data_IF_648321663276
#
_entry.id   IF_648321663276
#
_cell.length_a   1.000
_cell.length_b   1.000
_cell.length_c   1.000
_cell.angle_alpha   90.00
_cell.angle_beta   90.00
_cell.angle_gamma   90.00
#
_symmetry.space_group_name_H-M   'P 1'
#
loop_
_entity.id
_entity.type
_entity.pdbx_description
1 polymer ?
#
# COMPACT_ATOMS: atom_id res chain seq x y z
N UNK A 1 16.75 0.40 19.40
CA UNK A 1 14.92 0.54 19.46
C UNK A 1 14.73 0.35 18.40
N UNK A 2 14.34 -1.05 18.25
CA UNK A 2 14.14 -2.02 17.36
C UNK A 2 12.65 -1.09 16.17
N UNK A 3 13.02 -0.34 15.03
CA UNK A 3 12.32 0.64 14.23
C UNK A 3 11.24 -0.40 13.63
N UNK A 4 10.28 -0.83 14.05
CA UNK A 4 9.18 -1.67 13.63
C UNK A 4 8.32 -0.90 13.00
N UNK A 5 7.87 -1.61 11.53
CA UNK A 5 7.11 -0.65 10.55
C UNK A 5 5.35 -1.09 10.81
N UNK A 6 4.87 -2.08 11.61
CA UNK A 6 3.78 -1.68 12.27
C UNK A 6 3.80 -0.66 12.90
N UNK A 7 4.85 -0.24 14.07
CA UNK A 7 4.63 0.94 14.49
C UNK A 7 4.65 2.83 13.55
N UNK A 8 5.73 2.64 12.69
CA UNK A 8 5.15 3.40 11.68
C UNK A 8 3.81 3.36 10.83
N UNK A 9 3.40 1.87 10.69
CA UNK A 9 2.20 2.53 10.03
C UNK A 9 1.07 2.94 10.64
N UNK A 10 0.95 2.48 11.80
CA UNK A 10 0.14 3.12 12.60
C UNK A 10 0.38 4.51 12.96
N UNK A 11 1.34 5.01 13.01
CA UNK A 11 1.77 6.28 13.56
C UNK A 11 1.01 7.81 12.09
N UNK A 12 0.53 6.64 10.97
CA UNK A 12 -0.08 7.46 10.09
C UNK A 12 -1.49 7.65 10.26
N UNK A 13 -2.33 6.37 11.03
CA UNK A 13 -3.35 6.48 11.53
C UNK A 13 -3.48 7.00 12.79
N UNK A 14 -5.22 6.78 13.10
CA UNK A 14 -5.47 7.34 14.62
C UNK A 14 -5.55 8.65 14.22
N UNK A 15 -5.49 9.56 13.58
CA UNK A 15 -5.78 11.03 13.46
C UNK A 15 -6.11 11.47 12.04
N UNK A 16 -7.19 12.64 11.97
CA UNK A 16 -7.32 13.15 11.19
C UNK A 16 -8.08 13.07 10.30
N UNK A 17 -8.20 12.46 8.94
CA UNK A 17 -8.82 11.79 7.77
C UNK A 17 -9.10 10.03 8.34
N UNK A 18 -8.06 9.73 9.14
CA UNK A 18 -7.78 8.48 9.26
C UNK A 18 -7.78 7.91 10.76
N UNK A 19 -9.33 8.20 11.57
CA UNK A 19 -9.02 7.91 12.71
C UNK A 19 -8.95 6.49 13.50
N UNK A 20 -9.48 5.62 12.41
CA UNK A 20 -9.35 4.03 12.89
C UNK A 20 -7.60 3.82 12.49
N UNK A 21 -7.28 2.72 13.58
CA UNK A 21 -5.84 2.02 13.42
C UNK A 21 -5.85 0.70 12.78
N UNK A 22 -5.91 -0.23 11.78
CA UNK A 22 -4.97 -1.04 11.14
C UNK A 22 -4.52 -1.78 12.36
N UNK A 23 -4.78 -3.33 12.63
CA UNK A 23 -3.67 -3.87 12.76
C UNK A 23 -2.55 -4.65 11.73
N UNK A 24 -1.64 -4.26 12.08
CA UNK A 24 -0.46 -4.98 11.34
C UNK A 24 0.38 -5.81 11.94
N UNK A 25 1.44 -6.85 11.22
CA UNK A 25 2.01 -7.56 11.75
C UNK A 25 3.79 -7.69 10.96
N UNK A 26 4.52 -7.24 11.97
CA UNK A 26 6.29 -6.96 11.07
C UNK A 26 5.95 -7.89 10.35
N UNK A 27 7.39 -8.04 9.27
CA UNK A 27 7.12 -8.88 8.41
C UNK A 27 8.68 -8.75 7.54
N UNK A 28 9.34 -9.95 7.11
CA UNK A 28 10.42 -9.41 6.15
C UNK A 28 9.90 -9.63 4.40
N UNK A 29 9.82 -8.79 3.46
CA UNK A 29 9.87 -9.25 2.28
C UNK A 29 11.21 -10.11 1.60
N UNK A 30 10.84 -10.96 1.03
CA UNK A 30 12.10 -11.71 0.30
C UNK A 30 12.19 -10.95 -0.88
N UNK A 31 13.88 -10.69 -1.61
CA UNK A 31 13.95 -10.74 -2.69
C UNK A 31 13.30 -11.74 -3.52
N UNK A 32 12.64 -10.99 -4.98
CA UNK A 32 11.65 -11.34 -5.76
C UNK A 32 10.36 -11.19 -5.59
N UNK A 33 10.24 -10.96 -4.15
CA UNK A 33 8.24 -10.24 -4.45
C UNK A 33 8.22 -8.87 -5.25
N UNK A 34 6.59 -8.98 -5.77
CA UNK A 34 6.56 -7.98 -6.44
C UNK A 34 5.28 -7.73 -5.70
N UNK A 35 5.04 -6.29 -5.29
CA UNK A 35 3.89 -5.18 -4.72
C UNK A 35 3.34 -4.31 -5.60
N UNK A 36 2.42 -3.76 -5.50
CA UNK A 36 1.92 -2.73 -6.01
C UNK A 36 1.72 -1.18 -5.56
N UNK A 37 1.95 -0.11 -6.00
CA UNK A 37 1.72 0.98 -5.72
C UNK A 37 0.82 1.87 -6.32
N UNK A 38 -0.44 2.86 -5.45
CA UNK A 38 -0.83 3.55 -6.46
C UNK A 38 0.04 4.62 -7.00
N UNK A 39 -0.04 4.95 -8.19
CA UNK A 39 0.66 6.23 -8.76
C UNK A 39 0.13 6.96 -9.75
N UNK A 40 0.28 7.86 -9.88
CA UNK A 40 1.48 8.96 -9.50
C UNK A 40 1.05 9.09 -8.56
N UNK A 41 2.48 9.24 -7.61
CA UNK A 41 2.66 10.10 -6.13
C UNK A 41 2.31 9.30 -5.36
N UNK A 42 2.87 8.12 -5.32
CA UNK A 42 2.30 6.85 -4.22
C UNK A 42 3.43 7.23 -3.30
N UNK A 43 2.49 6.31 -1.98
CA UNK A 43 3.26 6.82 -0.46
C UNK A 43 4.20 5.64 0.22
N UNK A 44 4.07 5.25 1.26
CA UNK A 44 4.76 3.61 1.98
C UNK A 44 4.20 2.35 2.13
N UNK A 45 2.64 3.20 1.21
CA UNK A 45 1.26 1.90 0.85
C UNK A 45 1.80 1.16 0.28
N UNK A 46 1.58 -0.11 -0.08
CA UNK A 46 1.40 -1.01 -1.12
C UNK A 46 0.61 -2.21 -0.91
N UNK A 47 -0.14 -2.96 -2.34
CA UNK A 47 -1.23 -3.86 -1.69
C UNK A 47 -0.65 -5.09 -2.93
N UNK A 48 -1.20 -6.24 -3.13
CA UNK A 48 -0.60 -7.32 -3.83
C UNK A 48 -1.63 -7.41 -5.20
N UNK A 49 -1.16 -8.01 -5.98
CA UNK A 49 -1.63 -8.61 -7.51
C UNK A 49 -3.02 -8.64 -7.32
N UNK A 50 -2.86 -9.97 -6.21
CA UNK A 50 -4.14 -10.63 -5.59
C UNK A 50 -5.30 -9.68 -5.35
N UNK A 51 -5.07 -8.56 -4.66
CA UNK A 51 -6.34 -7.35 -4.20
C UNK A 51 -6.66 -6.54 -5.65
N UNK A 52 -5.75 -6.11 -6.44
CA UNK A 52 -5.98 -5.85 -8.13
C UNK A 52 -7.15 -6.47 -8.91
N UNK A 53 -6.64 -8.06 -8.88
CA UNK A 53 -7.88 -8.74 -9.61
C UNK A 53 -9.21 -9.13 -8.54
N UNK A 54 -8.98 -9.13 -7.45
CA UNK A 54 -10.17 -9.47 -6.64
C UNK A 54 -10.86 -7.76 -6.67
N UNK A 55 -10.55 -6.76 -7.05
CA UNK A 55 -11.50 -5.70 -7.45
C UNK A 55 -11.78 -5.61 -9.07
N UNK A 56 -11.49 -6.42 -9.85
CA UNK A 56 -11.96 -6.48 -11.35
C UNK A 56 -11.00 -5.46 -12.12
N UNK A 57 -10.28 -5.10 -11.58
CA UNK A 57 -9.18 -3.93 -12.12
C UNK A 57 -10.04 -2.76 -12.06
N UNK A 58 -10.92 -2.35 -11.22
CA UNK A 58 -11.70 -1.29 -11.03
C UNK A 58 -10.95 0.03 -10.04
N UNK A 59 -10.62 0.99 -10.43
CA UNK A 59 -10.18 1.83 -9.33
C UNK A 59 -11.08 2.38 -7.72
N UNK A 60 -12.08 2.47 -8.14
CA UNK A 60 -12.90 2.35 -7.06
C UNK A 60 -13.09 1.12 -6.18
N UNK A 61 -13.56 0.08 -6.50
CA UNK A 61 -13.34 -1.31 -5.84
C UNK A 61 -12.15 -1.21 -4.95
N UNK A 62 -10.78 -1.20 -5.91
CA UNK A 62 -9.74 -1.45 -5.18
C UNK A 62 -9.35 -0.54 -4.03
N UNK A 63 -9.56 1.17 -4.00
CA UNK A 63 -8.87 1.90 -3.33
C UNK A 63 -10.38 1.88 -2.14
N UNK A 64 -11.39 1.90 -2.51
CA UNK A 64 -12.43 1.80 -1.07
C UNK A 64 -12.03 0.27 -0.48
N UNK A 65 -11.92 -0.84 -1.19
CA UNK A 65 -11.39 -1.91 -0.61
C UNK A 65 -9.96 -1.99 0.06
N UNK A 66 -8.94 -0.77 0.12
CA UNK A 66 -7.87 0.03 0.75
C UNK A 66 -8.22 0.53 1.64
N UNK A 67 -9.72 1.19 1.70
CA UNK A 67 -10.23 2.80 2.72
C UNK A 67 -9.14 3.87 2.41
N UNK A 68 -8.69 3.89 1.21
CA UNK A 68 -8.49 5.34 0.50
C UNK A 68 -9.16 6.10 0.02
N UNK A 69 -9.07 7.42 1.00
CA UNK A 69 -9.89 8.49 0.91
C UNK A 69 -10.03 8.84 -1.04
N UNK A 70 -10.84 9.32 -1.45
CA UNK A 70 -11.06 10.01 -3.27
C UNK A 70 -10.54 11.06 -3.15
N UNK A 71 -9.61 11.51 -3.57
CA UNK A 71 -9.32 12.75 -4.25
C UNK A 71 -10.26 13.23 -4.76
N UNK A 72 -10.74 14.95 -3.83
CA UNK A 72 -12.15 16.00 -4.41
C UNK A 72 -12.02 16.62 -5.66
N UNK A 73 -11.04 16.22 -6.41
CA UNK A 73 -10.85 16.52 -7.85
C UNK A 73 -10.09 15.79 -8.95
N UNK A 74 -9.29 14.90 -8.26
CA UNK A 74 -8.67 14.24 -9.21
C UNK A 74 -9.54 12.57 -9.45
N UNK A 75 -10.03 12.28 -8.19
CA UNK A 75 -10.81 10.68 -8.10
C UNK A 75 -9.82 9.92 -7.69
N UNK A 76 -9.65 8.52 -7.78
CA UNK A 76 -8.79 7.68 -7.53
C UNK A 76 -7.79 7.63 -8.50
N UNK A 77 -6.61 7.01 -8.12
CA UNK A 77 -5.21 6.96 -8.89
C UNK A 77 -5.95 5.78 -10.52
N UNK A 78 -5.22 5.57 -11.13
CA UNK A 78 -5.55 4.58 -11.95
C UNK A 78 -4.67 3.97 -12.85
N UNK A 79 -3.58 4.28 -12.08
CA UNK A 79 -2.23 2.97 -12.48
C UNK A 79 -2.20 2.41 -11.00
N UNK A 80 -1.74 1.22 -10.94
CA UNK A 80 -0.70 0.54 -9.98
C UNK A 80 0.63 0.19 -10.26
N UNK A 81 1.88 0.84 -9.88
CA UNK A 81 3.16 1.10 -10.32
C UNK A 81 3.53 -0.49 -9.88
N UNK A 82 4.43 -1.60 -10.63
CA UNK A 82 4.45 -2.51 -9.98
C UNK A 82 6.09 -2.41 -8.94
N UNK A 83 6.24 -2.68 -8.11
CA UNK A 83 7.92 -2.91 -7.68
C UNK A 83 8.04 -3.99 -6.91
N UNK A 84 9.48 -4.44 -7.78
CA UNK A 84 10.11 -5.92 -7.31
C UNK A 84 10.72 -5.25 -6.16
N UNK A 85 11.04 -5.95 -5.27
CA UNK A 85 12.22 -6.49 -3.79
C UNK A 85 13.10 -6.94 -4.34
N UNK A 86 14.25 -6.34 -4.33
CA UNK A 86 15.75 -7.04 -5.24
C UNK A 86 16.96 -7.41 -3.72
N UNK A 87 16.40 -7.42 -2.61
CA UNK A 87 16.85 -7.54 -1.34
C UNK A 87 15.64 -7.47 -0.25
N UNK A 88 16.37 -8.33 0.94
CA UNK A 88 15.39 -8.88 2.00
C UNK A 88 15.02 -7.51 2.68
N UNK A 89 13.88 -6.49 3.26
CA UNK A 89 13.74 -5.61 3.42
C UNK A 89 12.37 -5.62 4.57
N UNK A 90 12.41 -4.71 5.61
CA UNK A 90 11.40 -5.01 6.34
C UNK A 90 10.52 -4.41 6.27
N UNK A 91 8.94 -4.74 6.65
CA UNK A 91 7.57 -4.24 6.23
C UNK A 91 6.83 -4.42 7.22
N UNK A 92 5.58 -4.00 7.33
CA UNK A 92 4.27 -4.11 7.69
C UNK A 92 3.56 -4.81 7.05
N UNK A 93 2.66 -6.05 7.19
CA UNK A 93 1.45 -6.82 6.52
C UNK A 93 0.35 -6.29 7.41
N UNK A 94 -0.84 -5.69 6.49
CA UNK A 94 -2.63 -5.93 7.65
C UNK A 94 -3.21 -5.74 6.74
N UNK A 95 -4.28 -6.40 6.62
CA UNK A 95 -5.98 -6.22 6.49
C UNK A 95 -6.75 -5.29 6.91
N UNK A 96 -7.14 -4.11 5.64
CA UNK A 96 -7.92 -2.80 5.84
C UNK A 96 -8.85 -3.20 6.72
N UNK A 97 -9.55 -2.11 7.26
CA UNK A 97 -11.03 -2.15 8.16
C UNK A 97 -11.00 -1.45 9.22
N UNK A 98 -10.37 -0.06 9.56
CA UNK A 98 -10.60 0.65 10.64
C UNK A 98 -11.12 2.20 10.26
N UNK A 99 -10.96 2.15 9.08
CA UNK A 99 -11.26 3.45 8.27
C UNK A 99 -12.67 2.94 7.21
N UNK A 100 -13.57 2.74 7.73
CA UNK A 100 -14.96 2.03 7.02
C UNK A 100 -15.86 3.51 6.07
N UNK A 101 -15.25 4.64 6.50
CA UNK A 101 -16.17 6.03 5.99
C UNK A 101 -15.23 6.16 4.52
N UNK A 102 -14.18 5.62 4.25
CA UNK A 102 -13.29 5.39 2.76
C UNK A 102 -13.72 4.15 1.87
N UNK A 103 -14.71 3.32 2.30
CA UNK A 103 -15.16 1.63 1.65
C UNK A 103 -15.27 0.79 2.53
N UNK A 104 -15.50 -0.80 2.47
CA UNK A 104 -15.58 -1.97 2.41
C UNK A 104 -14.43 -2.41 3.09
N UNK A 105 -12.90 -1.73 2.69
CA UNK A 105 -11.64 -2.28 3.41
C UNK A 105 -11.38 -4.24 2.64
N UNK A 106 -11.31 -4.59 3.46
CA UNK A 106 -10.87 -6.10 3.57
C UNK A 106 -9.65 -6.47 2.64
N UNK A 107 -9.08 -5.76 1.81
CA UNK A 107 -7.94 -5.99 1.23
C UNK A 107 -6.48 -5.49 2.15
N UNK A 108 -5.72 -6.72 1.59
CA UNK A 108 -3.99 -6.39 2.12
C UNK A 108 -3.64 -5.44 1.40
N UNK A 109 -2.84 -5.02 2.63
CA UNK A 109 -1.66 -3.37 3.24
C UNK A 109 -0.61 -4.12 2.94
N UNK A 110 0.60 -3.69 2.65
CA UNK A 110 1.62 -3.21 3.13
C UNK A 110 2.49 -2.25 2.85
N UNK A 111 2.67 -1.92 4.12
CA UNK A 111 3.46 -0.77 4.39
C UNK A 111 5.34 -0.90 4.38
N UNK A 112 6.02 -0.12 3.69
CA UNK A 112 7.59 -0.52 3.26
C UNK A 112 8.04 0.91 3.56
N UNK A 113 9.31 0.93 4.87
CA UNK A 113 9.70 2.23 5.39
C UNK A 113 10.35 3.00 4.24
N UNK A 114 10.74 3.51 4.18
CA UNK A 114 11.71 4.86 3.32
C UNK A 114 11.41 4.31 1.68
N UNK A 115 10.64 4.41 1.54
CA UNK A 115 10.14 3.72 -0.34
C UNK A 115 10.99 4.38 -1.00
N UNK A 116 11.35 6.10 -0.63
CA UNK A 116 12.36 6.87 -1.61
C UNK A 116 13.81 6.16 -1.92
N UNK A 117 14.18 6.25 -0.70
CA UNK A 117 15.39 5.76 -0.70
C UNK A 117 15.57 3.91 -0.90
N UNK A 118 14.67 3.50 -0.61
CA UNK A 118 14.99 2.18 -1.44
C UNK A 118 14.95 1.68 -3.00
N UNK A 119 14.40 3.07 -3.31
CA UNK A 119 14.50 3.20 -5.02
C UNK A 119 15.94 3.62 -5.14
N UNK A 120 16.07 4.38 -4.66
CA UNK A 120 17.08 5.35 -5.62
C UNK A 120 18.70 4.24 -4.90
N UNK A 121 18.34 2.73 -4.14
CA UNK A 121 19.04 2.29 -3.76
C UNK A 121 19.58 1.16 -5.13
N UNK A 122 18.13 1.12 -5.62
CA UNK A 122 17.70 -0.40 -6.45
C UNK A 122 17.23 -1.48 -5.80
N UNK A 123 17.10 -1.46 -4.45
CA UNK A 123 16.52 -2.41 -3.21
C UNK A 123 14.77 -2.69 -3.95
N UNK A 124 14.42 -1.19 -4.62
CA UNK A 124 12.93 -1.45 -4.59
C UNK A 124 12.94 -0.72 -6.06
N UNK A 125 13.01 -1.37 -7.62
CA UNK A 125 12.35 -1.23 -8.67
C UNK A 125 11.18 -1.08 -9.54
N UNK A 126 10.95 -0.29 -10.30
CA UNK A 126 9.39 -0.28 -10.98
C UNK A 126 9.62 -1.06 -11.84
N UNK A 127 9.14 -2.10 -12.00
CA UNK A 127 9.32 -3.04 -12.98
C UNK A 127 7.84 -3.07 -13.83
N UNK A 128 7.19 -2.31 -13.74
CA UNK A 128 5.70 -2.53 -14.57
C UNK A 128 5.20 -1.38 -14.17
N UNK A 129 3.39 -1.75 -14.63
CA UNK A 129 2.13 -1.15 -13.76
C UNK A 129 1.30 -1.52 -14.62
N UNK A 130 -0.09 -1.64 -14.19
CA UNK A 130 -1.42 -2.40 -14.05
C UNK A 130 -2.09 -0.89 -14.35
N UNK A 131 -2.83 -0.67 -15.35
CA UNK A 131 -4.12 0.19 -15.70
C UNK A 131 -5.28 -0.40 -15.23
N UNK A 132 -5.85 0.81 -13.93
CA UNK A 132 -7.32 0.46 -13.78
C UNK A 132 -8.10 0.81 -14.69
N UNK A 133 -9.46 0.41 -14.64
CA UNK A 133 -10.88 0.71 -15.12
C UNK A 133 -11.64 1.87 -14.32
#
# INVERSE_FOLDING_TARGET
>A
MDNSPTKEAQSFQGKGKYPGIDSYTDIKLKKGIVLFRGEPNGTEYFTTEQAIAKSDFNATKLFEGLQVEEHPIFGYRNKMGAYIVNEEIDAAYGIVRANSQFGDGKLPQVYIPNVNQLIEKGILDEVGSIKLK
#
